data_IF_660364315500
#
_entry.id   IF_660364315500
#
_cell.length_a   1.000
_cell.length_b   1.000
_cell.length_c   1.000
_cell.angle_alpha   90.00
_cell.angle_beta   90.00
_cell.angle_gamma   90.00
#
_symmetry.space_group_name_H-M   'P 1'
#
loop_
_entity.id
_entity.type
_entity.pdbx_description
1 polymer ?
#
# COMPACT_ATOMS: atom_id res chain seq x y z
N UNK A 1 -5.74 15.27 1.72
CA UNK A 1 -4.73 16.37 1.06
C UNK A 1 -4.04 16.79 2.17
N UNK A 2 -5.33 18.12 2.93
CA UNK A 2 -4.17 18.98 3.65
C UNK A 2 -2.84 18.52 4.54
N UNK A 3 -2.60 17.01 5.42
CA UNK A 3 -1.87 16.24 6.16
C UNK A 3 -0.68 16.30 5.36
N UNK A 4 -1.06 15.66 3.95
CA UNK A 4 0.20 15.70 2.82
C UNK A 4 0.84 16.66 2.15
N UNK A 5 0.08 17.86 2.27
CA UNK A 5 0.66 18.91 1.87
C UNK A 5 1.45 19.66 2.99
N UNK A 6 1.02 19.43 3.96
CA UNK A 6 1.70 19.87 5.20
C UNK A 6 3.41 18.85 5.73
N UNK A 7 2.92 17.94 5.50
CA UNK A 7 4.45 16.95 5.53
C UNK A 7 5.29 17.16 4.63
N UNK A 8 5.15 17.48 3.22
CA UNK A 8 5.87 17.54 1.72
C UNK A 8 6.52 18.91 2.13
N UNK A 9 5.59 19.98 2.52
CA UNK A 9 6.57 21.15 2.59
C UNK A 9 7.55 21.47 3.73
N UNK A 10 6.94 20.52 5.12
CA UNK A 10 7.78 20.65 5.88
C UNK A 10 9.45 19.77 6.09
N UNK A 11 9.06 18.22 5.24
CA UNK A 11 9.79 16.97 5.16
C UNK A 11 9.85 16.55 3.64
N UNK A 12 9.55 16.86 2.88
CA UNK A 12 9.69 16.35 1.81
C UNK A 12 11.33 15.96 1.47
N UNK A 13 12.42 17.18 1.47
CA UNK A 13 13.54 16.50 1.11
C UNK A 13 14.22 15.59 2.13
N UNK A 14 13.77 15.14 3.15
CA UNK A 14 14.23 14.26 3.65
C UNK A 14 12.88 12.86 4.20
N UNK A 15 11.82 12.98 3.84
CA UNK A 15 11.03 11.37 3.69
C UNK A 15 10.64 11.39 3.08
N UNK A 16 10.07 10.35 2.31
CA UNK A 16 9.10 9.68 1.02
C UNK A 16 7.77 9.74 1.88
N UNK A 17 6.90 10.53 0.94
CA UNK A 17 5.72 10.54 1.65
C UNK A 17 4.47 10.41 0.68
N UNK A 18 3.94 9.21 0.45
CA UNK A 18 3.17 8.86 -0.03
C UNK A 18 1.55 9.29 0.11
N UNK A 19 0.59 8.81 -0.16
CA UNK A 19 -0.62 8.80 -0.20
C UNK A 19 -1.52 7.06 -0.14
N UNK A 20 -2.17 7.04 0.67
CA UNK A 20 -3.02 5.56 0.84
C UNK A 20 -4.72 6.17 0.41
N UNK A 21 -5.34 4.93 0.64
CA UNK A 21 -6.85 4.87 0.01
C UNK A 21 -7.13 5.89 -1.12
N UNK A 22 -5.99 5.65 -2.14
CA UNK A 22 -6.67 6.16 -3.19
C UNK A 22 -7.80 5.20 -3.88
N UNK A 23 -9.02 5.95 -4.52
CA UNK A 23 -9.82 5.39 -4.89
C UNK A 23 -10.69 5.49 -5.99
N UNK A 24 -9.96 6.78 -6.66
CA UNK A 24 -10.23 7.83 -7.90
C UNK A 24 -9.60 8.25 -9.07
N UNK A 25 -9.89 8.37 -9.87
CA UNK A 25 -8.96 9.17 -10.59
C UNK A 25 -8.47 10.66 -10.17
N UNK A 26 -9.59 11.17 -9.88
CA UNK A 26 -9.40 12.90 -9.62
C UNK A 26 -8.62 13.05 -8.11
N UNK A 27 -8.42 11.73 -7.35
CA UNK A 27 -7.57 12.04 -6.28
C UNK A 27 -5.90 12.27 -7.03
N UNK A 28 -5.27 11.33 -7.93
CA UNK A 28 -4.27 11.01 -8.34
C UNK A 28 -3.69 12.30 -9.47
N UNK A 29 -4.72 13.29 -9.92
CA UNK A 29 -4.70 14.24 -9.66
C UNK A 29 -4.35 15.42 -8.90
N UNK A 30 -4.98 15.33 -7.94
CA UNK A 30 -5.16 16.48 -6.93
C UNK A 30 -3.45 15.86 -6.23
N UNK A 31 -3.22 14.41 -6.05
CA UNK A 31 -2.22 14.41 -5.52
C UNK A 31 -0.63 14.99 -6.22
N UNK A 32 -0.94 14.49 -7.58
CA UNK A 32 0.26 14.73 -8.42
C UNK A 32 0.57 16.08 -8.02
N UNK A 33 -0.88 16.90 -7.96
CA UNK A 33 -0.27 18.88 -7.62
C UNK A 33 0.47 19.02 -6.32
N UNK A 34 0.59 18.35 -5.79
CA UNK A 34 1.04 18.03 -4.13
C UNK A 34 2.34 17.44 -4.31
N UNK A 35 3.05 16.81 -5.13
CA UNK A 35 3.92 15.71 -5.49
C UNK A 35 4.17 14.68 -4.08
N UNK A 36 3.02 13.73 -4.00
CA UNK A 36 3.57 13.01 -3.51
C UNK A 36 4.00 11.88 -3.87
N UNK A 37 5.03 11.16 -3.64
CA UNK A 37 6.38 10.73 -3.63
C UNK A 37 5.48 9.21 -4.56
N UNK A 38 4.20 8.43 -4.15
CA UNK A 38 3.72 7.28 -4.31
C UNK A 38 2.40 7.38 -3.78
N UNK A 39 1.29 6.13 -4.73
CA UNK A 39 0.25 5.74 -4.24
C UNK A 39 -0.01 4.58 -3.82
N UNK A 40 -0.88 4.51 -2.79
CA UNK A 40 -1.21 3.16 -2.55
C UNK A 40 -2.84 2.89 -2.66
N UNK A 41 -3.58 2.08 -3.13
CA UNK A 41 -4.94 1.77 -3.41
C UNK A 41 -5.16 0.44 -2.84
N UNK A 42 -6.40 0.10 -2.32
CA UNK A 42 -7.05 -0.79 -1.54
C UNK A 42 -7.61 -1.84 -2.68
N UNK A 43 -7.36 -1.95 -3.94
CA UNK A 43 -7.21 -2.54 -5.15
C UNK A 43 -7.11 -2.96 -6.35
N UNK A 44 -7.04 -2.99 -7.01
CA UNK A 44 -6.75 -3.36 -8.56
C UNK A 44 -7.46 -2.99 -9.25
N UNK A 45 -7.34 -1.30 -9.90
CA UNK A 45 -8.64 -0.89 -11.09
C UNK A 45 -7.84 -0.41 -12.35
N UNK A 46 -7.92 -0.77 -13.29
CA UNK A 46 -7.10 -0.59 -14.56
C UNK A 46 -7.24 1.34 -14.71
N UNK A 47 -8.43 1.45 -14.66
CA UNK A 47 -8.39 3.35 -14.37
C UNK A 47 -7.27 3.89 -13.61
N UNK A 48 -7.55 3.47 -12.39
CA UNK A 48 -5.88 4.16 -11.37
C UNK A 48 -5.08 3.49 -12.24
N UNK A 49 -4.50 2.77 -12.61
CA UNK A 49 -3.28 2.15 -12.75
C UNK A 49 -2.64 3.13 -13.86
N UNK A 50 -3.68 3.38 -14.95
CA UNK A 50 -3.58 3.95 -16.06
C UNK A 50 -3.70 5.48 -15.80
N UNK A 51 -3.96 5.91 -14.95
CA UNK A 51 -3.74 7.71 -14.14
C UNK A 51 -2.65 7.71 -13.98
N UNK A 52 -2.17 6.90 -12.70
CA UNK A 52 -1.14 6.89 -11.88
C UNK A 52 0.14 6.91 -12.81
N UNK A 53 0.33 5.56 -13.44
CA UNK A 53 1.44 5.71 -14.58
C UNK A 53 1.25 7.00 -15.62
N UNK A 54 0.44 7.62 -16.33
CA UNK A 54 0.44 8.93 -16.67
C UNK A 54 0.55 9.83 -15.90
N UNK A 55 0.52 10.08 -14.56
CA UNK A 55 0.79 10.90 -13.82
C UNK A 55 2.59 10.34 -13.53
N UNK A 56 3.09 9.68 -13.53
CA UNK A 56 4.53 9.19 -13.53
C UNK A 56 4.65 8.92 -12.19
N UNK A 57 3.50 8.88 -11.26
CA UNK A 57 4.04 8.26 -10.09
C UNK A 57 3.65 6.89 -9.29
N UNK A 58 4.49 6.30 -8.74
CA UNK A 58 4.57 4.92 -8.34
C UNK A 58 3.50 4.28 -7.78
N UNK A 59 2.85 3.35 -7.98
CA UNK A 59 1.37 2.81 -7.86
C UNK A 59 1.44 1.51 -6.82
N UNK A 60 1.36 1.48 -5.54
CA UNK A 60 0.93 -0.02 -5.13
C UNK A 60 -0.27 -0.37 -4.64
N UNK A 61 -0.97 -1.11 -5.85
CA UNK A 61 -2.39 -1.87 -6.12
C UNK A 61 -2.53 -2.38 -4.80
N UNK A 62 -3.89 -2.94 -4.15
CA UNK A 62 -3.91 -3.95 -3.19
C UNK A 62 -4.80 -5.28 -4.49
N UNK A 63 -4.40 -6.21 -3.47
CA UNK A 63 -5.34 -7.38 -3.90
C UNK A 63 -5.27 -8.80 -3.46
N UNK A 64 -6.11 -9.42 -3.82
CA UNK A 64 -6.62 -10.19 -2.39
C UNK A 64 -6.78 -11.61 -3.47
N UNK A 65 -6.96 -11.79 -4.46
CA UNK A 65 -6.63 -13.14 -5.38
C UNK A 65 -5.78 -13.42 -6.69
N UNK A 66 -5.91 -14.91 -6.65
CA UNK A 66 -4.88 -14.73 -7.40
C UNK A 66 -5.17 -14.04 -9.02
N UNK A 67 -6.15 -14.22 -9.33
CA UNK A 67 -6.64 -13.26 -10.70
C UNK A 67 -6.12 -12.00 -10.94
N UNK A 68 -6.55 -11.48 -9.60
CA UNK A 68 -5.84 -9.65 -9.36
C UNK A 68 -4.14 -10.01 -9.50
N UNK A 69 -3.72 -10.94 -8.96
CA UNK A 69 -1.96 -11.41 -8.96
C UNK A 69 -1.59 -11.06 -10.48
N UNK A 70 -2.60 -11.90 -11.08
CA UNK A 70 -2.24 -12.43 -12.74
C UNK A 70 -2.62 -10.84 -13.75
N UNK A 71 -3.41 -10.55 -13.16
CA UNK A 71 -3.86 -9.10 -13.98
C UNK A 71 -2.82 -8.18 -13.54
N UNK A 72 -1.93 -7.77 -12.35
CA UNK A 72 -1.44 -6.80 -11.99
C UNK A 72 0.08 -6.88 -13.04
N UNK A 73 0.87 -9.02 -12.23
CA UNK A 73 1.58 -8.82 -13.62
C UNK A 73 1.55 -8.81 -14.65
N UNK A 74 0.21 -8.76 -15.58
CA UNK A 74 0.03 -8.91 -17.06
C UNK A 74 0.35 -7.04 -17.26
N UNK A 75 0.39 -6.35 -16.36
CA UNK A 75 -0.02 -4.89 -16.30
C UNK A 75 1.71 -4.56 -15.93
N UNK A 76 2.67 -5.40 -15.76
CA UNK A 76 4.10 -5.17 -15.37
C UNK A 76 4.38 -5.00 -13.81
N UNK A 77 3.09 -4.69 -12.85
CA UNK A 77 3.68 -4.70 -11.97
C UNK A 77 3.19 -5.91 -10.82
N UNK A 78 4.72 -5.83 -10.06
CA UNK A 78 5.43 -6.91 -9.37
C UNK A 78 5.54 -6.70 -8.15
N UNK A 79 5.09 -5.48 -7.58
CA UNK A 79 5.04 -5.02 -6.16
C UNK A 79 3.25 -4.87 -5.89
N UNK A 80 2.75 -5.87 -4.59
CA UNK A 80 1.55 -5.67 -4.44
C UNK A 80 1.03 -5.19 -3.17
N UNK A 81 0.07 -4.68 -2.75
CA UNK A 81 -0.49 -4.61 -1.27
C UNK A 81 -1.78 -5.91 -1.52
N UNK A 82 -1.53 -6.76 -0.40
CA UNK A 82 -2.26 -7.69 -0.13
C UNK A 82 -2.85 -7.64 1.02
N UNK A 83 -4.19 -6.99 0.44
CA UNK A 83 -5.69 -6.84 1.80
C UNK A 83 -7.07 -7.08 1.52
N UNK A 84 -7.29 -6.88 2.57
CA UNK A 84 -7.03 -7.15 3.88
C UNK A 84 -6.76 -8.48 4.41
N UNK A 85 -5.20 -8.46 4.69
CA UNK A 85 -4.62 -9.45 4.99
C UNK A 85 -4.89 -10.53 5.48
N UNK A 86 -4.96 -10.93 6.88
CA UNK A 86 -5.79 -11.59 7.88
C UNK A 86 -7.17 -12.35 7.30
N UNK A 87 -7.82 -11.62 6.22
CA UNK A 87 -9.01 -12.13 6.29
C UNK A 87 -8.97 -12.44 4.62
N UNK A 88 -8.41 -12.66 3.58
CA UNK A 88 -7.73 -13.52 2.64
C UNK A 88 -6.90 -14.63 2.70
N UNK A 89 -6.67 -15.21 4.07
CA UNK A 89 -5.75 -16.48 4.36
C UNK A 89 -4.31 -15.84 4.76
N UNK A 90 -4.07 -14.95 5.00
CA UNK A 90 -2.87 -14.29 6.19
C UNK A 90 -1.69 -14.66 4.97
N UNK A 91 -1.14 -14.90 6.04
CA UNK A 91 0.87 -15.37 5.92
C UNK A 91 0.61 -16.87 5.30
N UNK A 92 -0.57 -17.74 5.43
CA UNK A 92 -0.70 -18.97 4.91
C UNK A 92 -0.68 -18.94 3.78
N UNK A 93 -1.62 -18.01 2.92
CA UNK A 93 -1.85 -17.77 1.33
C UNK A 93 -0.96 -17.10 1.10
N UNK A 94 0.19 -16.04 1.27
CA UNK A 94 1.26 -15.71 1.07
C UNK A 94 2.70 -16.71 0.90
N UNK A 95 3.05 -17.49 1.84
CA UNK A 95 3.42 -18.42 1.45
C UNK A 95 3.14 -19.30 0.65
N UNK A 96 1.61 -19.57 0.21
CA UNK A 96 1.23 -20.76 -0.58
C UNK A 96 1.82 -20.09 -2.10
N UNK A 97 1.64 -18.46 -2.17
CA UNK A 97 1.53 -17.73 -3.45
C UNK A 97 3.36 -17.21 -3.92
N UNK A 98 4.35 -17.71 -2.51
CA UNK A 98 5.80 -17.34 -2.53
C UNK A 98 6.38 -18.53 -3.75
N UNK A 99 5.64 -20.25 -4.12
CA UNK A 99 5.79 -20.41 -4.91
C UNK A 99 4.95 -20.66 -6.91
N UNK A 100 4.50 -19.61 -6.58
CA UNK A 100 3.20 -19.75 -7.63
C UNK A 100 3.50 -18.36 -8.23
N UNK A 101 3.72 -17.13 -7.37
CA UNK A 101 4.12 -15.86 -7.95
C UNK A 101 5.39 -15.90 -7.39
N UNK A 102 6.81 -16.35 -7.50
CA UNK A 102 8.04 -16.09 -7.14
C UNK A 102 8.44 -14.92 -7.95
N UNK A 103 8.42 -14.04 -8.56
CA UNK A 103 8.45 -12.63 -9.07
C UNK A 103 7.61 -11.74 -8.57
N UNK A 104 6.63 -11.96 -7.78
CA UNK A 104 5.96 -11.07 -7.16
C UNK A 104 6.33 -10.53 -5.55
N UNK A 105 6.41 -9.65 -4.90
CA UNK A 105 6.28 -9.25 -3.82
C UNK A 105 5.14 -8.27 -2.97
N UNK A 106 4.96 -8.67 -1.67
CA UNK A 106 3.41 -8.10 -1.38
C UNK A 106 4.00 -7.79 -0.15
N UNK A 107 3.29 -6.36 0.65
CA UNK A 107 2.84 -5.51 1.55
C UNK A 107 1.62 -5.86 2.11
N UNK A 108 1.72 -6.76 2.96
CA UNK A 108 0.44 -7.67 3.51
C UNK A 108 0.32 -6.27 4.64
N UNK A 109 -1.35 -5.63 4.70
CA UNK A 109 -2.28 -4.65 5.21
C UNK A 109 -3.46 -5.34 5.87
N UNK A 110 -4.16 -5.10 7.07
CA UNK A 110 -5.05 -5.45 7.54
C UNK A 110 -5.27 -6.69 8.31
N UNK A 111 -5.48 -6.48 9.69
CA UNK A 111 -5.34 -7.37 10.84
C UNK A 111 -3.79 -7.37 11.52
N UNK A 112 -3.16 -7.10 11.01
CA UNK A 112 -1.58 -7.55 11.47
C UNK A 112 -0.94 -6.43 12.62
N UNK A 113 -0.90 -7.39 13.78
CA UNK A 113 -0.14 -6.53 14.86
C UNK A 113 1.31 -6.47 15.13
N UNK A 114 1.89 -5.76 16.31
CA UNK A 114 3.15 -5.72 16.19
C UNK A 114 3.52 -7.38 16.54
N UNK A 115 3.02 -7.83 17.35
CA UNK A 115 3.26 -9.79 17.49
C UNK A 115 3.31 -9.95 16.46
N UNK A 116 2.11 -9.77 16.09
CA UNK A 116 2.07 -11.08 14.60
C UNK A 116 2.85 -10.51 12.98
N UNK A 117 3.44 -9.89 13.37
CA UNK A 117 4.29 -9.20 12.29
C UNK A 117 5.36 -9.86 11.85
N UNK A 118 6.20 -10.08 12.33
CA UNK A 118 7.24 -11.19 12.29
C UNK A 118 6.95 -12.31 11.15
N UNK A 119 5.60 -12.86 11.37
CA UNK A 119 5.09 -13.85 10.91
C UNK A 119 5.23 -13.61 9.07
N UNK A 120 4.91 -12.64 8.56
CA UNK A 120 4.72 -12.34 7.49
C UNK A 120 6.04 -11.44 6.90
N UNK A 121 6.88 -11.15 7.91
CA UNK A 121 7.95 -10.22 7.31
C UNK A 121 9.55 -11.80 7.54
N UNK A 122 8.92 -12.92 7.66
CA UNK A 122 9.86 -14.07 7.34
C UNK A 122 9.73 -14.71 6.10
N UNK A 123 8.58 -14.22 5.28
CA UNK A 123 8.18 -14.81 4.25
C UNK A 123 8.88 -13.87 3.19
N UNK A 124 9.93 -14.82 1.89
CA UNK A 124 10.59 -14.38 1.08
C UNK A 124 10.05 -13.31 0.01
N UNK A 125 8.54 -13.64 0.03
CA UNK A 125 8.02 -12.79 -0.77
C UNK A 125 7.09 -11.54 -0.48
N UNK A 126 7.50 -11.38 0.86
CA UNK A 126 6.81 -9.72 1.70
C UNK A 126 8.34 -9.05 1.52
N UNK A 127 7.83 -8.06 1.55
CA UNK A 127 8.95 -6.52 1.71
C UNK A 127 8.53 -5.87 2.51
N UNK A 128 7.29 -5.71 3.32
CA UNK A 128 7.34 -4.80 4.25
C UNK A 128 5.58 -5.15 5.02
N UNK A 129 5.58 -4.51 5.97
CA UNK A 129 4.10 -5.17 6.72
C UNK A 129 3.57 -3.68 6.99
N UNK A 130 2.28 -3.14 6.71
CA UNK A 130 1.50 -2.56 7.44
C UNK A 130 0.40 -2.68 8.23
N UNK A 131 0.30 -1.89 9.58
CA UNK A 131 -0.69 -2.05 10.32
C UNK A 131 -0.63 -0.69 10.84
N UNK A 132 -1.90 -0.84 12.01
CA UNK A 132 -2.22 0.26 12.98
C UNK A 132 -2.00 0.30 13.87
N UNK A 133 -1.00 -0.29 14.40
CA UNK A 133 -0.55 -0.40 15.90
C UNK A 133 0.67 0.89 15.81
N UNK A 134 0.76 1.65 15.43
CA UNK A 134 2.17 3.09 15.60
C UNK A 134 0.63 4.22 16.04
N UNK A 135 -0.25 3.72 15.54
CA UNK A 135 -1.33 5.03 15.16
C UNK A 135 -1.71 5.25 16.97
N UNK A 136 -2.13 4.18 17.37
CA UNK A 136 -1.87 4.32 18.84
C UNK A 136 -1.19 4.69 19.89
N UNK A 137 0.32 4.65 19.37
CA UNK A 137 1.58 5.31 20.13
C UNK A 137 1.83 6.85 19.76
N UNK A 138 0.46 7.48 19.55
CA UNK A 138 0.65 8.83 18.98
C UNK A 138 -0.79 9.22 19.44
N UNK A 139 -1.19 9.43 20.85
CA UNK A 139 -2.32 10.34 21.48
C UNK A 139 -2.91 11.37 20.53
N UNK A 140 -3.41 11.23 20.09
CA UNK A 140 -4.25 12.99 19.15
C UNK A 140 -4.22 13.75 20.63
N UNK A 141 -3.53 14.64 20.09
CA UNK A 141 -3.83 16.51 20.43
C UNK A 141 -5.06 17.15 20.49
N UNK A 142 -6.32 16.44 19.92
CA UNK A 142 -7.28 16.78 20.31
C UNK A 142 -8.18 16.14 21.51
N UNK A 143 -7.77 17.12 22.68
CA UNK A 143 -8.33 17.69 23.64
C UNK A 143 -7.53 18.34 24.78
N UNK A 144 -7.76 19.40 24.36
CA UNK A 144 -7.03 20.67 24.94
C UNK A 144 -8.51 21.94 24.83
N UNK A 145 -9.63 21.57 25.06
CA UNK A 145 -10.30 22.97 25.93
C UNK A 145 -9.52 23.16 27.14
#
# INVERSE_FOLDING_TARGET
>A
MQAIRNLKNAYGDRLIIGAGTVTHVDQILELKKIGVDFLVCPGLIRELFDAATKASIPFLPGVATPTEIMNARAWGIKWLKFFPANVNGGSIALKAYASVFADIRFCPTGGISRESSSEYLNLPNVFAVGGSWFQKEFPNKQNSE
#
